data_IF_955876154944
#
_entry.id   IF_955876154944
#
_cell.length_a   1.000
_cell.length_b   1.000
_cell.length_c   1.000
_cell.angle_alpha   90.00
_cell.angle_beta   90.00
_cell.angle_gamma   90.00
#
_symmetry.space_group_name_H-M   'P 1'
#
loop_
_entity.id
_entity.type
_entity.pdbx_description
1 polymer ?
#
# COMPACT_ATOMS: atom_id res chain seq x y z
N UNK A 1 -24.76 -22.55 32.50
CA UNK A 1 -23.72 -21.86 31.70
C UNK A 1 -22.05 -22.38 31.10
N UNK A 2 -21.93 -21.27 29.74
CA UNK A 2 -20.82 -20.81 29.39
C UNK A 2 -20.76 -21.55 27.97
N UNK A 3 -21.57 -21.54 27.05
CA UNK A 3 -21.06 -21.65 25.36
C UNK A 3 -22.19 -20.69 24.87
N UNK A 4 -22.36 -19.69 25.40
CA UNK A 4 -22.24 -18.62 24.20
C UNK A 4 -21.62 -17.37 24.28
N UNK A 5 -20.03 -17.30 25.19
CA UNK A 5 -18.70 -16.64 24.79
C UNK A 5 -18.10 -16.76 24.04
N UNK A 6 -18.55 -17.79 22.77
CA UNK A 6 -17.33 -18.19 21.69
C UNK A 6 -17.58 -17.77 20.23
N UNK A 7 -18.77 -16.65 20.62
CA UNK A 7 -19.22 -16.32 19.11
C UNK A 7 -18.92 -14.59 19.38
N UNK A 8 -19.13 -14.23 20.41
CA UNK A 8 -18.61 -12.15 20.19
C UNK A 8 -16.81 -11.92 19.55
N UNK A 9 -16.01 -12.82 19.57
CA UNK A 9 -14.83 -13.00 19.18
C UNK A 9 -14.23 -13.40 17.87
N UNK A 10 -15.28 -12.88 16.98
CA UNK A 10 -15.09 -12.94 15.63
C UNK A 10 -15.40 -12.01 15.11
N UNK A 11 -15.79 -10.72 15.33
CA UNK A 11 -16.10 -9.54 15.16
C UNK A 11 -14.79 -8.64 14.66
N UNK A 12 -13.76 -9.10 15.34
CA UNK A 12 -12.77 -8.03 14.90
C UNK A 12 -11.89 -8.49 13.85
N UNK A 13 -12.68 -8.78 12.99
CA UNK A 13 -12.16 -8.81 11.37
C UNK A 13 -11.93 -7.33 10.74
N UNK A 14 -10.21 -7.75 11.04
CA UNK A 14 -9.96 -6.20 10.47
C UNK A 14 -10.38 -5.51 9.43
N UNK A 15 -10.56 -3.99 10.21
CA UNK A 15 -11.00 -3.02 9.47
C UNK A 15 -9.30 -2.77 8.99
N UNK A 16 -8.96 -3.43 7.48
CA UNK A 16 -8.32 -2.67 6.57
C UNK A 16 -8.67 -1.91 5.93
N UNK A 17 -9.35 -0.52 6.07
CA UNK A 17 -9.61 0.19 5.27
C UNK A 17 -9.30 0.14 3.95
N UNK A 18 -9.91 0.05 2.96
CA UNK A 18 -9.79 0.03 1.91
C UNK A 18 -9.39 1.15 1.02
N UNK A 19 -8.27 0.47 0.44
CA UNK A 19 -8.25 2.15 -0.29
C UNK A 19 -8.80 2.42 -1.17
N UNK A 20 -8.83 3.62 -1.78
CA UNK A 20 -9.70 4.23 -2.55
C UNK A 20 -8.54 4.59 -3.90
N UNK A 21 -9.32 4.93 -5.29
CA UNK A 21 -8.05 4.83 -6.33
C UNK A 21 -7.31 5.81 -6.14
N UNK A 22 -7.54 6.87 -5.76
CA UNK A 22 -6.34 7.96 -5.25
C UNK A 22 -5.46 7.54 -4.54
N UNK A 23 -5.94 7.19 -3.17
CA UNK A 23 -4.69 6.63 -2.26
C UNK A 23 -4.06 5.50 -3.21
N UNK A 24 -4.22 4.88 -4.16
CA UNK A 24 -3.43 3.79 -4.44
C UNK A 24 -2.59 4.31 -5.88
N UNK A 25 -2.87 5.69 -6.09
CA UNK A 25 -1.81 6.48 -6.91
C UNK A 25 -0.56 6.88 -6.05
N UNK A 26 -1.10 7.17 -4.75
CA UNK A 26 0.19 7.76 -4.06
C UNK A 26 1.03 6.92 -3.67
N UNK A 27 0.20 5.33 -3.61
CA UNK A 27 0.91 4.72 -3.23
C UNK A 27 1.73 3.66 -4.60
N UNK A 28 1.33 4.04 -5.69
CA UNK A 28 2.09 3.73 -6.85
C UNK A 28 3.58 4.57 -6.52
N UNK A 29 3.09 6.16 -6.56
CA UNK A 29 4.14 6.75 -6.76
C UNK A 29 5.67 6.58 -5.24
N UNK A 30 4.93 6.26 -4.21
CA UNK A 30 5.96 5.73 -3.12
C UNK A 30 6.86 5.04 -3.24
N UNK A 31 6.08 3.79 -3.72
CA UNK A 31 6.91 2.19 -4.36
C UNK A 31 7.73 2.43 -5.36
N UNK A 32 7.25 3.13 -6.34
CA UNK A 32 8.31 3.49 -7.46
C UNK A 32 9.41 3.93 -6.61
N UNK A 33 9.70 5.54 -5.67
CA UNK A 33 10.87 5.51 -4.87
C UNK A 33 11.73 4.20 -4.24
N UNK A 34 10.83 3.63 -3.26
CA UNK A 34 11.04 2.77 -2.89
C UNK A 34 11.84 1.75 -3.90
N UNK A 35 11.64 1.23 -4.92
CA UNK A 35 11.94 0.27 -5.63
C UNK A 35 13.19 1.41 -6.66
N UNK A 36 13.11 2.66 -6.33
CA UNK A 36 14.61 3.05 -7.10
C UNK A 36 15.48 3.14 -5.76
N UNK A 37 15.32 3.70 -4.93
CA UNK A 37 16.25 3.84 -4.17
C UNK A 37 16.53 3.16 -2.97
N UNK A 38 15.58 2.14 -2.71
CA UNK A 38 15.77 1.24 -1.37
C UNK A 38 15.80 -0.45 -1.86
N UNK A 39 15.41 -1.03 -0.90
CA UNK A 39 15.59 -2.48 -0.76
C UNK A 39 13.96 -2.98 -1.93
N UNK A 40 13.23 -2.41 -2.44
CA UNK A 40 11.70 -2.59 -2.95
C UNK A 40 11.07 -2.96 -2.40
N UNK A 41 10.09 -3.72 -2.90
CA UNK A 41 8.93 -4.40 -2.05
C UNK A 41 9.05 -6.10 -1.93
N UNK A 42 8.78 -6.45 -1.13
CA UNK A 42 8.71 -7.76 -0.73
C UNK A 42 7.46 -8.65 -1.54
N UNK A 43 8.12 -9.87 -1.68
CA UNK A 43 7.10 -10.84 -2.79
C UNK A 43 6.10 -10.71 -2.44
N UNK A 44 5.01 -10.72 -1.19
CA UNK A 44 3.93 -10.44 -0.55
C UNK A 44 3.86 -8.70 -1.06
N UNK A 45 4.54 -7.98 -1.15
CA UNK A 45 4.02 -6.55 -1.23
C UNK A 45 4.12 -6.50 -2.92
N UNK A 46 4.93 -7.10 -3.60
CA UNK A 46 4.21 -6.57 -4.93
C UNK A 46 3.06 -7.90 -5.20
N UNK A 47 2.66 -9.09 -4.73
CA UNK A 47 1.43 -9.80 -4.42
C UNK A 47 -0.29 -8.44 -4.12
N UNK A 48 0.27 -7.63 -3.38
CA UNK A 48 -0.83 -6.83 -2.79
C UNK A 48 -1.00 -6.26 -3.48
N UNK A 49 0.43 -4.76 -4.00
CA UNK A 49 -0.16 -4.10 -5.27
C UNK A 49 -0.48 -4.68 -6.34
N UNK A 50 -0.38 -5.66 -6.84
CA UNK A 50 -1.04 -5.94 -7.97
C UNK A 50 -2.47 -6.00 -7.98
N UNK A 51 -3.01 -6.95 -6.48
CA UNK A 51 -4.22 -7.13 -5.65
C UNK A 51 -5.07 -5.61 -6.03
N UNK A 52 -4.47 -4.53 -5.72
CA UNK A 52 -4.81 -3.13 -5.29
C UNK A 52 -5.35 -2.48 -6.64
N UNK A 53 -3.98 -2.57 -7.53
CA UNK A 53 -4.28 -2.06 -9.25
C UNK A 53 -5.65 -3.08 -9.75
N UNK A 54 -5.34 -4.10 -9.87
CA UNK A 54 -6.76 -5.35 -9.65
C UNK A 54 -8.27 -4.29 -9.59
N UNK A 55 -8.08 -3.96 -8.63
CA UNK A 55 -9.28 -3.48 -7.35
C UNK A 55 -9.83 -2.64 -7.73
N UNK A 56 -9.13 -1.76 -8.75
CA UNK A 56 -9.47 -0.38 -9.31
C UNK A 56 -9.52 -0.37 -10.54
N UNK A 57 -9.57 -1.45 -11.44
CA UNK A 57 -8.74 -1.37 -13.03
C UNK A 57 -7.94 -0.58 -13.27
N UNK A 58 -6.76 -0.06 -12.78
CA UNK A 58 -5.71 0.47 -12.89
C UNK A 58 -4.57 -0.52 -13.44
N UNK A 59 -4.47 -2.01 -13.40
CA UNK A 59 -3.89 -2.81 -13.52
C UNK A 59 -3.52 -3.22 -15.46
N UNK A 60 -4.73 -2.54 -15.91
CA UNK A 60 -4.30 -2.30 -17.60
C UNK A 60 -3.81 -1.03 -17.96
N UNK A 61 -3.53 -0.49 -17.39
CA UNK A 61 -2.60 0.96 -17.69
C UNK A 61 -0.95 0.87 -17.23
N UNK A 62 -0.46 0.61 -17.99
CA UNK A 62 0.97 0.59 -18.12
C UNK A 62 1.49 1.40 -16.51
N UNK A 63 2.29 1.01 -15.62
CA UNK A 63 2.79 1.24 -14.90
C UNK A 63 3.29 2.98 -14.83
N UNK A 64 4.10 2.72 -15.99
CA UNK A 64 4.90 3.91 -16.44
C UNK A 64 3.88 5.24 -16.81
N UNK A 65 2.57 4.81 -16.56
CA UNK A 65 1.56 5.84 -17.06
C UNK A 65 1.06 6.30 -15.98
N UNK A 66 0.41 5.23 -14.95
CA UNK A 66 0.17 5.49 -13.63
C UNK A 66 1.58 6.59 -12.24
N UNK A 67 2.73 6.04 -12.92
CA UNK A 67 3.51 7.50 -12.37
C UNK A 67 3.50 8.18 -12.42
N UNK A 68 3.17 8.61 -13.76
CA UNK A 68 2.74 10.36 -14.11
C UNK A 68 1.97 11.22 -13.70
N UNK A 69 0.87 10.80 -12.67
CA UNK A 69 -0.20 10.85 -12.54
C UNK A 69 -0.02 12.07 -11.72
N UNK A 70 -0.50 13.15 -11.03
CA UNK A 70 -0.36 13.57 -10.22
C UNK A 70 0.17 13.54 -8.67
N UNK A 71 -0.79 12.63 -8.82
CA UNK A 71 -0.82 12.03 -6.99
C UNK A 71 0.07 10.93 -6.81
N UNK A 72 0.82 10.12 -7.54
CA UNK A 72 2.08 9.60 -8.30
C UNK A 72 2.61 10.14 -7.90
N UNK A 73 2.81 11.24 -8.58
CA UNK A 73 4.15 12.14 -8.20
C UNK A 73 4.20 13.04 -6.73
N UNK A 74 2.99 13.00 -6.16
CA UNK A 74 3.15 13.66 -4.85
C UNK A 74 3.60 12.44 -3.82
N UNK A 75 2.83 11.36 -4.41
CA UNK A 75 3.46 10.13 -3.62
C UNK A 75 4.95 9.88 -3.32
N UNK A 76 5.47 9.96 -4.31
CA UNK A 76 6.90 10.10 -5.09
C UNK A 76 7.80 10.98 -3.56
N UNK A 77 7.38 12.24 -4.10
CA UNK A 77 8.15 13.54 -3.59
C UNK A 77 7.90 13.53 -2.03
N UNK A 78 6.54 12.81 -1.61
CA UNK A 78 6.15 12.35 0.10
C UNK A 78 7.84 11.36 0.78
N UNK A 79 7.86 10.21 -0.02
CA UNK A 79 8.84 9.19 0.05
C UNK A 79 10.05 10.19 0.12
N UNK A 80 10.85 10.71 -1.14
CA UNK A 80 11.71 11.43 -0.86
C UNK A 80 11.96 12.41 0.29
N UNK A 81 11.13 13.17 0.81
CA UNK A 81 11.45 13.83 1.89
C UNK A 81 11.52 12.72 3.39
N UNK A 82 10.83 11.27 3.15
CA UNK A 82 10.81 10.86 4.38
C UNK A 82 12.27 9.96 4.29
N UNK A 83 12.50 9.55 3.07
CA UNK A 83 13.82 8.61 2.94
C UNK A 83 13.62 7.26 3.28
N UNK A 84 14.49 6.31 3.06
CA UNK A 84 13.50 4.92 3.19
C UNK A 84 13.00 4.19 4.57
N UNK A 85 13.33 4.77 5.56
CA UNK A 85 13.14 4.02 6.47
C UNK A 85 12.23 5.02 7.15
N UNK A 86 12.07 6.30 6.94
CA UNK A 86 10.52 7.17 6.73
C UNK A 86 9.29 6.65 6.35
N UNK A 87 10.09 6.61 5.21
CA UNK A 87 8.35 6.01 4.27
C UNK A 87 8.45 4.38 4.61
N UNK A 88 9.36 4.00 5.33
CA UNK A 88 8.61 2.17 5.70
C UNK A 88 8.07 2.86 6.87
N UNK A 89 8.44 3.75 7.97
CA UNK A 89 7.54 3.98 8.65
C UNK A 89 5.78 4.55 8.74
N UNK A 90 5.96 5.40 7.76
CA UNK A 90 4.50 5.78 7.26
C UNK A 90 3.57 4.60 6.90
N UNK A 91 4.56 3.75 5.77
CA UNK A 91 3.64 2.63 5.02
C UNK A 91 2.93 1.90 6.27
N UNK A 92 3.92 1.73 6.97
CA UNK A 92 3.66 0.90 8.76
C UNK A 92 2.70 1.40 9.51
N UNK A 93 2.47 2.59 9.61
CA UNK A 93 1.20 3.26 10.22
C UNK A 93 -0.24 3.17 9.60
N UNK A 94 -0.15 3.15 7.96
CA UNK A 94 -0.99 2.91 6.93
C UNK A 94 -1.08 1.59 6.73
N UNK A 95 -0.79 0.57 7.22
CA UNK A 95 -0.90 -1.31 7.74
C UNK A 95 -0.66 -1.40 6.18
N UNK A 96 0.46 -0.77 5.46
CA UNK A 96 1.31 -1.34 4.36
C UNK A 96 2.75 -1.99 4.54
N UNK A 97 3.10 -1.57 5.67
CA UNK A 97 4.89 -1.73 6.01
C UNK A 97 5.33 -2.77 6.07
N UNK A 98 4.58 -3.65 6.15
CA UNK A 98 5.36 -5.35 6.00
C UNK A 98 5.10 -5.95 4.28
N UNK A 99 4.90 -5.07 3.67
CA UNK A 99 5.21 -5.28 2.06
C UNK A 99 6.44 -4.57 1.68
N UNK A 100 7.33 -3.66 2.52
CA UNK A 100 8.63 -3.06 1.83
C UNK A 100 9.20 -3.57 2.67
N UNK A 101 10.51 -4.30 1.98
CA UNK A 101 12.07 -4.84 2.37
C UNK A 101 13.01 -3.60 3.32
#
# INVERSE_FOLDING_TARGET
>A
MNKLLTILLLATTLNAKALSPNEMLVVVGAVKYYNENCAGLSHSGVKRMNKGLKRFDMDKTPLPILEQNPLAISGYQTAVKFGCMGTKREAHKAGYGEYIN
#
